data_IF_734296367883
#
_entry.id   IF_734296367883
#
_cell.length_a   1.000
_cell.length_b   1.000
_cell.length_c   1.000
_cell.angle_alpha   90.00
_cell.angle_beta   90.00
_cell.angle_gamma   90.00
#
_symmetry.space_group_name_H-M   'P 1'
#
loop_
_entity.id
_entity.type
_entity.pdbx_description
1 polymer ?
#
# COMPACT_ATOMS: atom_id res chain seq x y z
N UNK A 1 -0.78 -23.94 -4.55
CA UNK A 1 0.13 -24.29 -5.19
C UNK A 1 0.54 -26.06 -3.95
N UNK A 2 0.50 -25.60 -2.73
CA UNK A 2 0.74 -26.54 -1.95
C UNK A 2 -0.24 -27.88 -2.22
N UNK A 3 -1.00 -27.76 -2.54
CA UNK A 3 -2.29 -28.67 -3.07
C UNK A 3 -2.03 -29.60 -4.77
N UNK A 4 -0.90 -28.77 -5.31
CA UNK A 4 -0.73 -28.96 -6.61
C UNK A 4 -1.76 -28.47 -7.86
N UNK A 5 -2.78 -28.27 -7.49
CA UNK A 5 -4.08 -27.89 -8.28
C UNK A 5 -3.64 -26.88 -9.80
N UNK A 6 -2.40 -26.22 -9.36
CA UNK A 6 -2.07 -25.14 -10.35
C UNK A 6 -1.43 -26.14 -11.61
N UNK A 7 -1.51 -27.36 -11.33
CA UNK A 7 -1.03 -28.47 -12.74
C UNK A 7 -2.78 -28.42 -13.61
N UNK A 8 -3.74 -28.24 -12.79
CA UNK A 8 -4.60 -28.49 -13.82
C UNK A 8 -5.01 -27.05 -13.82
N UNK A 9 -5.88 -27.28 -15.42
CA UNK A 9 -6.77 -26.29 -16.17
C UNK A 9 -7.75 -25.34 -15.28
N UNK A 10 -8.67 -26.13 -14.49
CA UNK A 10 -9.55 -25.63 -13.72
C UNK A 10 -8.46 -24.72 -12.32
N UNK A 11 -7.24 -25.71 -11.58
CA UNK A 11 -6.68 -25.13 -10.22
C UNK A 11 -5.95 -23.43 -11.34
N UNK A 12 -5.20 -23.64 -12.71
CA UNK A 12 -4.72 -22.59 -13.21
C UNK A 12 -5.69 -21.52 -13.42
N UNK A 13 -6.95 -21.41 -13.94
CA UNK A 13 -7.87 -20.66 -14.42
C UNK A 13 -7.99 -19.87 -12.58
N UNK A 14 -8.46 -20.47 -11.53
CA UNK A 14 -8.60 -19.97 -10.02
C UNK A 14 -7.09 -18.98 -9.68
N UNK A 15 -6.02 -19.25 -10.25
CA UNK A 15 -4.72 -18.67 -10.19
C UNK A 15 -5.07 -17.29 -11.01
N UNK A 16 -5.94 -17.17 -12.16
CA UNK A 16 -5.80 -16.18 -13.48
C UNK A 16 -7.00 -15.86 -12.34
N UNK A 17 -7.90 -15.86 -11.90
CA UNK A 17 -9.33 -15.10 -11.56
C UNK A 17 -8.42 -14.26 -10.11
N UNK A 18 -7.81 -15.16 -9.55
CA UNK A 18 -7.08 -13.91 -8.39
C UNK A 18 -5.72 -12.94 -8.87
N UNK A 19 -5.22 -13.14 -9.76
CA UNK A 19 -4.42 -12.40 -10.10
C UNK A 19 -4.71 -11.67 -10.69
N UNK A 20 -5.97 -11.60 -11.19
CA UNK A 20 -6.95 -10.48 -11.81
C UNK A 20 -7.08 -9.12 -10.97
N UNK A 21 -7.17 -9.59 -9.82
CA UNK A 21 -7.31 -8.31 -8.96
C UNK A 21 -5.96 -8.20 -7.83
N UNK A 22 -4.45 -8.52 -8.23
CA UNK A 22 -3.29 -8.47 -7.56
C UNK A 22 -2.77 -7.29 -8.64
N UNK A 23 -2.26 -6.32 -7.50
CA UNK A 23 -1.81 -5.40 -7.96
C UNK A 23 -2.45 -4.41 -9.57
N UNK A 24 -1.40 -4.18 -10.54
CA UNK A 24 -1.87 -3.65 -11.57
C UNK A 24 -2.91 -4.87 -12.33
N UNK A 25 -3.46 -5.69 -12.03
CA UNK A 25 -4.07 -6.75 -12.68
C UNK A 25 -3.26 -7.54 -13.82
N UNK A 26 -4.28 -8.29 -15.08
CA UNK A 26 -3.84 -9.25 -15.94
C UNK A 26 -2.61 -8.39 -16.71
N UNK A 27 -2.44 -8.94 -17.58
CA UNK A 27 -1.58 -8.10 -18.53
C UNK A 27 -2.70 -8.08 -20.06
N UNK A 28 -2.06 -7.39 -20.99
CA UNK A 28 -3.20 -7.92 -22.35
C UNK A 28 -3.06 -9.12 -22.74
N UNK A 29 -1.87 -9.79 -23.09
CA UNK A 29 -1.96 -11.56 -23.61
C UNK A 29 -2.47 -12.04 -22.92
N UNK A 30 -2.37 -11.98 -21.45
CA UNK A 30 -2.95 -13.01 -20.19
C UNK A 30 -4.45 -13.07 -20.17
N UNK A 31 -4.69 -11.63 -20.54
CA UNK A 31 -6.36 -11.32 -20.76
C UNK A 31 -6.93 -12.01 -21.83
N UNK A 32 -6.52 -11.33 -22.97
CA UNK A 32 -6.62 -12.79 -24.25
C UNK A 32 -6.32 -13.92 -24.35
N UNK A 33 -5.63 -14.54 -23.50
CA UNK A 33 -5.25 -15.67 -23.65
C UNK A 33 -6.74 -16.49 -22.31
N UNK A 34 -7.56 -15.71 -21.69
CA UNK A 34 -8.01 -16.13 -20.20
C UNK A 34 -9.38 -15.10 -20.33
N UNK A 35 -10.22 -14.89 -21.44
CA UNK A 35 -11.09 -14.05 -21.90
C UNK A 35 -12.29 -13.96 -20.60
N UNK A 36 -12.31 -14.97 -20.32
CA UNK A 36 -13.88 -15.35 -19.33
C UNK A 36 -13.46 -15.77 -18.02
N UNK A 37 -12.36 -15.31 -17.41
CA UNK A 37 -11.52 -14.54 -16.07
C UNK A 37 -12.47 -13.62 -14.96
N UNK A 38 -13.16 -14.48 -14.54
CA UNK A 38 -13.59 -13.46 -13.31
C UNK A 38 -13.13 -13.15 -12.06
N UNK A 39 -12.76 -11.84 -11.68
CA UNK A 39 -11.63 -11.80 -11.06
C UNK A 39 -12.25 -12.04 -9.28
N UNK A 40 -11.35 -12.17 -8.57
CA UNK A 40 -11.87 -12.89 -7.03
C UNK A 40 -11.63 -11.28 -6.20
N UNK A 41 -12.88 -10.90 -5.61
CA UNK A 41 -13.19 -10.08 -4.76
C UNK A 41 -12.04 -9.77 -4.01
N UNK A 42 -11.37 -8.71 -3.70
CA UNK A 42 -10.04 -8.19 -2.90
C UNK A 42 -10.62 -8.20 -1.66
N UNK A 43 -9.99 -8.61 -0.45
CA UNK A 43 -10.41 -8.95 0.88
C UNK A 43 -10.67 -7.20 1.11
N UNK A 44 -11.49 -6.61 1.97
CA UNK A 44 -11.55 -5.12 2.44
C UNK A 44 -10.31 -5.57 4.09
N UNK A 45 -9.92 -4.27 4.06
CA UNK A 45 -9.07 -4.49 5.81
C UNK A 45 -10.12 -4.25 6.21
N UNK A 46 -9.54 -4.96 7.26
CA UNK A 46 -10.12 -4.69 8.87
C UNK A 46 -9.54 -3.37 9.60
N UNK A 47 -9.99 -3.17 10.67
CA UNK A 47 -9.84 -1.59 11.03
C UNK A 47 -8.30 -1.88 11.34
N UNK A 48 -7.26 -0.86 11.00
CA UNK A 48 -5.70 -0.64 10.78
C UNK A 48 -5.26 -0.74 12.53
N UNK A 49 -4.64 -0.87 13.24
CA UNK A 49 -3.86 -0.87 14.05
C UNK A 49 -2.16 -1.03 14.03
N UNK A 50 -1.72 -0.22 14.82
CA UNK A 50 -0.36 -0.80 14.46
C UNK A 50 0.31 -1.88 15.69
N UNK A 51 0.91 -2.97 15.01
CA UNK A 51 0.71 -4.56 15.69
C UNK A 51 1.53 -4.80 16.98
N UNK A 52 2.92 -3.71 16.79
CA UNK A 52 3.95 -3.29 17.29
C UNK A 52 4.83 -2.72 16.84
N UNK A 53 5.77 -1.93 17.66
CA UNK A 53 6.67 -0.91 17.86
C UNK A 53 7.38 -1.11 16.52
N UNK A 54 8.29 -2.41 16.93
CA UNK A 54 8.86 -3.10 15.53
C UNK A 54 8.55 -3.36 14.26
N UNK A 55 7.24 -3.35 13.96
CA UNK A 55 6.23 -3.26 12.60
C UNK A 55 6.60 -1.80 12.26
N UNK A 56 6.24 -0.95 13.50
CA UNK A 56 6.76 0.65 12.78
C UNK A 56 7.89 1.16 12.74
N UNK A 57 8.95 1.00 13.47
CA UNK A 57 10.21 0.94 12.86
C UNK A 57 10.54 0.69 11.25
N UNK A 58 10.09 -0.68 10.87
CA UNK A 58 10.60 -1.30 9.83
C UNK A 58 9.66 -0.51 8.48
N UNK A 59 8.60 -0.06 8.94
CA UNK A 59 7.80 0.93 8.25
C UNK A 59 8.50 2.01 7.78
N UNK A 60 8.87 2.95 9.17
CA UNK A 60 9.27 3.97 8.96
C UNK A 60 10.73 3.90 8.31
N UNK A 61 11.18 2.90 7.89
CA UNK A 61 12.43 2.70 7.45
C UNK A 61 12.23 2.54 5.74
N UNK A 62 11.43 2.49 5.44
CA UNK A 62 10.82 2.42 4.31
C UNK A 62 10.34 3.43 3.87
N UNK A 63 9.39 3.74 4.05
CA UNK A 63 8.57 5.32 3.95
C UNK A 63 8.92 6.50 4.94
N UNK A 64 9.65 6.48 5.91
CA UNK A 64 9.89 7.43 6.63
C UNK A 64 10.76 8.64 5.93
N UNK A 65 11.11 9.91 6.06
CA UNK A 65 11.77 11.12 5.67
C UNK A 65 12.14 12.11 7.11
N UNK A 66 13.88 11.79 7.07
CA UNK A 66 13.70 13.06 8.40
C UNK A 66 14.68 14.25 7.82
N UNK A 67 13.93 15.21 7.74
CA UNK A 67 14.54 16.54 6.77
C UNK A 67 14.49 18.17 7.55
N UNK A 68 16.04 18.48 7.42
CA UNK A 68 16.32 19.72 8.17
C UNK A 68 14.87 21.18 7.04
N UNK A 69 14.60 21.60 7.64
CA UNK A 69 13.55 22.70 6.54
C UNK A 69 14.67 23.76 6.87
N UNK A 70 15.01 24.82 5.88
CA UNK A 70 15.12 25.89 5.61
C UNK A 70 14.60 27.26 5.00
N UNK A 71 14.51 28.28 5.83
CA UNK A 71 14.15 29.59 4.63
C UNK A 71 15.20 30.22 4.39
N UNK A 72 15.00 30.57 3.26
CA UNK A 72 16.32 31.25 2.39
C UNK A 72 17.68 31.25 3.30
N UNK A 73 18.04 29.97 3.48
CA UNK A 73 19.00 29.21 4.02
C UNK A 73 18.87 29.43 5.86
N UNK A 74 18.15 30.08 6.34
CA UNK A 74 18.28 30.11 7.75
C UNK A 74 17.35 28.92 8.22
N UNK A 75 18.20 28.14 9.36
CA UNK A 75 17.04 27.35 9.80
C UNK A 75 15.68 27.52 10.24
N UNK A 76 14.59 26.43 9.83
CA UNK A 76 13.23 26.67 10.45
C UNK A 76 12.65 25.67 11.35
N UNK A 77 12.59 24.30 10.76
CA UNK A 77 12.54 23.01 11.53
C UNK A 77 12.75 22.33 11.32
N UNK A 78 12.83 21.20 11.94
CA UNK A 78 12.96 19.63 11.54
C UNK A 78 11.71 18.94 11.09
N UNK A 79 11.73 17.99 10.16
CA UNK A 79 10.81 17.69 10.02
C UNK A 79 10.80 16.04 9.99
N UNK A 80 10.07 15.33 10.20
CA UNK A 80 9.54 13.76 10.49
C UNK A 80 7.62 13.65 9.46
N UNK A 81 8.07 13.12 8.40
CA UNK A 81 7.30 12.67 7.64
C UNK A 81 7.00 11.13 6.74
N UNK A 82 5.46 10.72 7.12
CA UNK A 82 5.74 9.37 6.53
C UNK A 82 4.55 10.07 5.20
N UNK A 83 4.84 9.22 4.04
CA UNK A 83 4.14 9.02 2.95
C UNK A 83 3.34 8.28 2.52
N UNK A 84 2.56 8.15 2.28
CA UNK A 84 1.59 6.61 1.14
C UNK A 84 0.45 7.42 0.66
N UNK A 85 0.04 6.71 -0.03
CA UNK A 85 -1.21 6.38 -0.94
C UNK A 85 -2.24 6.60 -0.16
N UNK A 86 -3.64 7.27 -0.87
CA UNK A 86 -4.28 7.53 -0.16
C UNK A 86 -5.38 6.39 -0.07
N UNK A 87 -5.20 5.27 -0.42
CA UNK A 87 -5.50 3.94 0.14
C UNK A 87 -5.13 3.55 1.41
N UNK A 88 -4.21 3.91 1.77
CA UNK A 88 -4.02 3.79 3.37
C UNK A 88 -3.99 4.50 4.01
N UNK A 89 -4.92 5.70 4.05
CA UNK A 89 -4.98 6.64 4.93
C UNK A 89 -5.22 6.10 6.49
N UNK A 90 -6.67 5.13 6.29
CA UNK A 90 -6.18 4.68 7.90
C UNK A 90 -5.53 4.12 8.64
N UNK A 91 -4.56 3.78 7.71
CA UNK A 91 -3.15 3.31 8.27
C UNK A 91 -2.03 4.38 8.78
N UNK A 92 -2.32 5.63 7.85
CA UNK A 92 -1.67 6.79 8.62
C UNK A 92 -2.62 7.49 10.27
N UNK A 93 -3.73 7.29 9.91
CA UNK A 93 -4.73 7.43 11.13
C UNK A 93 -4.10 7.03 12.50
N UNK A 94 -4.05 5.29 12.05
CA UNK A 94 -3.48 4.61 13.31
C UNK A 94 -2.15 5.14 13.73
N UNK A 95 -1.44 5.37 12.85
CA UNK A 95 -0.08 5.68 13.15
C UNK A 95 -0.10 6.87 13.93
N UNK A 96 -1.03 7.84 13.57
CA UNK A 96 -1.03 9.44 14.08
C UNK A 96 -1.34 8.80 15.76
N UNK A 97 -2.50 8.01 15.60
CA UNK A 97 -3.12 7.49 17.35
C UNK A 97 -2.13 7.38 17.94
N UNK A 98 -0.86 6.68 17.53
CA UNK A 98 -0.21 5.74 18.02
C UNK A 98 1.16 6.49 18.82
N UNK A 99 1.08 7.48 17.49
CA UNK A 99 2.36 8.53 17.84
C UNK A 99 1.55 9.67 19.05
N UNK A 100 0.47 9.85 18.96
CA UNK A 100 -0.26 11.00 19.63
C UNK A 100 0.16 12.49 19.61
N UNK A 101 1.14 13.06 18.94
CA UNK A 101 1.62 13.93 18.24
C UNK A 101 1.88 14.41 17.00
N UNK A 102 1.35 14.25 16.01
CA UNK A 102 1.38 14.01 14.71
C UNK A 102 -0.04 14.40 14.08
N UNK A 103 0.42 15.33 12.84
CA UNK A 103 -0.92 14.91 11.95
C UNK A 103 -1.10 14.52 10.65
N UNK A 104 -2.02 14.42 9.85
CA UNK A 104 -2.26 13.86 9.09
C UNK A 104 -2.78 14.97 7.88
N UNK A 105 -2.35 14.91 6.60
CA UNK A 105 -2.86 15.76 5.45
C UNK A 105 -2.70 15.22 4.25
N UNK A 106 -3.59 16.06 3.46
CA UNK A 106 -3.73 15.12 2.05
C UNK A 106 -2.63 16.37 0.90
N UNK A 107 -1.32 15.50 0.12
CA UNK A 107 -0.88 16.45 -0.60
C UNK A 107 -1.60 16.93 -1.90
N UNK A 108 -1.39 18.22 -1.83
CA UNK A 108 -1.76 18.70 -3.27
C UNK A 108 -0.96 18.44 -4.15
N UNK A 109 -1.73 17.75 -5.38
CA UNK A 109 -0.86 17.49 -6.85
C UNK A 109 -0.48 18.90 -7.16
N UNK A 110 0.94 19.79 -7.10
CA UNK A 110 0.57 20.90 -8.15
C UNK A 110 0.72 20.21 -9.75
N UNK A 111 -0.33 20.80 -10.45
CA UNK A 111 -0.47 20.82 -12.15
C UNK A 111 1.07 20.98 -11.97
N UNK A 112 2.07 19.95 -13.07
CA UNK A 112 3.35 20.84 -13.62
C UNK A 112 2.80 20.91 -15.13
#
# INVERSE_FOLDING_TARGET
>A
MQLKEHLTLKGLQKIVNIRATLNYGLSKELHFMSPETIPVPRPLRETCVVPHSQWLVGFISGEGNFSVSLDNGIFKSLLFKITQHKKDEELLIAIKEYFNCVYCYLRKKNKI
#
